data_IF_464101550992
#
_entry.id   IF_464101550992
#
_cell.length_a   1.000
_cell.length_b   1.000
_cell.length_c   1.000
_cell.angle_alpha   90.00
_cell.angle_beta   90.00
_cell.angle_gamma   90.00
#
_symmetry.space_group_name_H-M   'P 1'
#
loop_
_entity.id
_entity.type
_entity.pdbx_description
1 polymer ?
#
# COMPACT_ATOMS: atom_id res chain seq x y z
N UNK A 1 -1.21 -11.41 21.84
CA UNK A 1 -0.84 -13.11 22.37
C UNK A 1 -1.54 -13.13 23.14
N UNK A 2 -2.48 -14.11 23.94
CA UNK A 2 -3.41 -14.62 24.54
C UNK A 2 -2.35 -15.31 25.80
N UNK A 3 -2.51 -14.95 26.69
CA UNK A 3 -1.38 -15.75 28.27
C UNK A 3 -2.53 -16.58 28.94
N UNK A 4 -1.43 -17.48 29.50
CA UNK A 4 -2.61 -18.67 30.54
C UNK A 4 -3.50 -18.06 31.59
N UNK A 5 -2.97 -17.27 31.92
CA UNK A 5 -4.12 -16.41 32.95
C UNK A 5 -5.12 -15.49 32.63
N UNK A 6 -5.72 -15.71 30.94
CA UNK A 6 -6.47 -15.14 30.12
C UNK A 6 -7.42 -16.54 30.04
N UNK A 7 -7.46 -17.68 30.04
CA UNK A 7 -8.07 -18.68 29.63
C UNK A 7 -9.05 -18.86 30.11
N UNK A 8 -9.15 -18.25 31.47
CA UNK A 8 -10.55 -18.16 31.88
C UNK A 8 -11.88 -17.63 30.93
N UNK A 9 -10.92 -16.08 31.03
CA UNK A 9 -11.99 -15.22 30.03
C UNK A 9 -11.98 -15.08 28.77
N UNK A 10 -11.00 -16.13 27.85
CA UNK A 10 -11.49 -16.69 26.76
C UNK A 10 -12.55 -17.35 26.57
N UNK A 11 -12.54 -18.72 27.90
CA UNK A 11 -14.23 -19.59 27.66
C UNK A 11 -14.73 -19.22 27.91
N UNK A 12 -15.39 -18.22 28.75
CA UNK A 12 -16.28 -16.99 29.10
C UNK A 12 -16.78 -16.66 28.03
N UNK A 13 -15.95 -15.87 27.00
CA UNK A 13 -15.80 -15.23 25.49
C UNK A 13 -16.70 -16.25 24.78
N UNK A 14 -16.14 -17.19 24.76
CA UNK A 14 -16.70 -18.15 23.91
C UNK A 14 -18.14 -19.18 24.45
N UNK A 15 -18.23 -19.13 25.60
CA UNK A 15 -19.62 -19.44 26.49
C UNK A 15 -20.91 -18.33 26.06
N UNK A 16 -20.17 -16.90 26.32
CA UNK A 16 -21.40 -16.23 25.64
C UNK A 16 -21.93 -15.97 24.64
N UNK A 17 -21.19 -15.91 23.73
CA UNK A 17 -21.43 -16.23 21.96
C UNK A 17 -22.27 -18.00 21.81
N UNK A 18 -21.77 -18.40 22.79
CA UNK A 18 -22.17 -19.74 22.47
C UNK A 18 -23.70 -19.74 22.85
N UNK A 19 -24.09 -19.25 24.19
CA UNK A 19 -25.13 -18.88 24.92
C UNK A 19 -26.50 -18.19 23.49
N UNK A 20 -25.64 -16.99 22.90
CA UNK A 20 -25.98 -16.29 21.70
C UNK A 20 -26.80 -17.30 20.89
N UNK A 21 -26.41 -18.25 20.34
CA UNK A 21 -26.78 -18.76 18.74
C UNK A 21 -27.52 -20.33 19.81
N UNK A 22 -27.73 -20.40 21.44
CA UNK A 22 -28.69 -20.99 21.91
C UNK A 22 -27.79 -22.46 21.88
N UNK A 23 -26.31 -22.64 21.77
CA UNK A 23 -25.63 -23.80 22.17
C UNK A 23 -24.90 -23.61 23.31
N UNK A 24 -24.16 -24.82 23.90
CA UNK A 24 -23.30 -24.63 24.60
C UNK A 24 -22.35 -25.60 24.17
N UNK A 25 -21.31 -24.52 24.78
CA UNK A 25 -19.10 -24.57 24.08
C UNK A 25 -18.31 -25.97 25.02
N UNK A 26 -18.71 -26.80 24.61
CA UNK A 26 -17.60 -28.01 25.00
C UNK A 26 -16.45 -27.40 25.60
N UNK A 27 -15.76 -28.07 26.56
CA UNK A 27 -14.21 -27.90 26.73
C UNK A 27 -13.17 -28.35 25.83
N UNK A 28 -13.71 -29.39 25.18
CA UNK A 28 -12.46 -29.63 23.96
C UNK A 28 -12.95 -28.78 22.68
N UNK A 29 -14.02 -28.32 22.54
CA UNK A 29 -13.60 -27.42 21.32
C UNK A 29 -13.34 -26.13 22.04
N UNK A 30 -13.24 -25.41 23.01
CA UNK A 30 -12.89 -24.10 23.91
C UNK A 30 -10.91 -24.78 23.71
N UNK A 31 -10.61 -26.16 24.05
CA UNK A 31 -9.06 -26.03 24.19
C UNK A 31 -8.72 -26.12 22.65
N UNK A 32 -9.55 -26.53 21.73
CA UNK A 32 -8.97 -26.63 20.34
C UNK A 32 -8.82 -24.89 19.48
N UNK A 33 -9.66 -24.16 19.94
CA UNK A 33 -9.87 -23.20 19.65
C UNK A 33 -8.71 -22.34 20.39
N UNK A 34 -8.30 -22.59 21.80
CA UNK A 34 -7.44 -21.87 22.54
C UNK A 34 -5.74 -22.67 21.78
N UNK A 35 -5.83 -23.59 21.60
CA UNK A 35 -4.56 -24.52 20.40
C UNK A 35 -4.40 -23.53 19.65
N UNK A 36 -4.90 -22.72 18.41
CA UNK A 36 -5.36 -22.50 17.51
C UNK A 36 -5.03 -21.04 17.09
N UNK A 37 -5.93 -19.84 18.13
CA UNK A 37 -6.02 -18.98 18.37
C UNK A 37 -5.19 -17.89 19.38
N UNK A 38 -4.65 -18.77 20.41
CA UNK A 38 -3.64 -18.15 21.39
C UNK A 38 -2.55 -17.50 20.93
N UNK A 39 -1.65 -18.41 20.50
CA UNK A 39 -0.23 -17.61 19.78
C UNK A 39 -0.68 -16.82 18.48
N UNK A 40 -2.00 -16.67 18.69
CA UNK A 40 -1.83 -15.07 17.11
C UNK A 40 -2.41 -14.44 16.94
N UNK A 41 -3.46 -14.10 18.57
CA UNK A 41 -4.70 -12.78 18.85
C UNK A 41 -4.19 -12.42 20.57
N UNK A 42 -4.75 -11.35 20.83
CA UNK A 42 -4.56 -11.19 21.96
C UNK A 42 -6.56 -10.61 22.36
N UNK A 43 -7.18 -11.19 23.68
CA UNK A 43 -8.13 -11.05 23.76
C UNK A 43 -8.99 -10.25 23.55
N UNK A 44 -8.56 -8.59 23.34
CA UNK A 44 -9.26 -7.53 22.67
C UNK A 44 -9.85 -7.87 21.31
N UNK A 45 -8.54 -8.29 20.46
CA UNK A 45 -8.54 -8.26 19.39
C UNK A 45 -9.87 -9.65 19.02
N UNK A 46 -9.70 -10.38 19.58
CA UNK A 46 -10.81 -11.89 19.84
C UNK A 46 -11.85 -11.36 19.97
N UNK A 47 -12.55 -10.13 20.56
CA UNK A 47 -13.65 -9.58 21.17
C UNK A 47 -14.25 -8.86 19.85
N UNK A 48 -13.28 -8.10 19.52
CA UNK A 48 -13.68 -7.10 18.10
C UNK A 48 -14.03 -8.00 17.00
N UNK A 49 -13.42 -8.82 16.80
CA UNK A 49 -13.30 -9.91 15.87
C UNK A 49 -15.14 -10.56 15.87
N UNK A 50 -15.40 -11.11 16.56
CA UNK A 50 -16.58 -11.72 17.70
C UNK A 50 -17.46 -11.02 17.56
N UNK A 51 -17.60 -9.50 18.14
CA UNK A 51 -18.77 -8.67 17.74
C UNK A 51 -19.03 -8.21 16.27
N UNK A 52 -17.95 -8.01 15.22
CA UNK A 52 -18.15 -7.79 13.93
C UNK A 52 -18.68 -9.21 13.22
N UNK A 53 -18.55 -10.36 13.56
CA UNK A 53 -19.00 -11.46 12.89
C UNK A 53 -20.49 -11.67 13.29
N UNK A 54 -20.70 -11.32 14.15
CA UNK A 54 -22.36 -11.22 15.49
C UNK A 54 -23.29 -10.37 14.08
N UNK A 55 -22.39 -8.72 14.13
CA UNK A 55 -23.16 -8.40 12.95
C UNK A 55 -23.12 -7.69 11.55
N UNK A 56 -22.45 -9.60 11.11
CA UNK A 56 -22.42 -9.74 9.48
C UNK A 56 -23.53 -10.50 9.59
N UNK A 57 -24.23 -9.86 8.27
CA UNK A 57 -25.53 -10.44 8.12
C UNK A 57 -25.47 -11.94 7.45
N UNK A 58 -24.59 -12.03 6.51
CA UNK A 58 -24.54 -13.16 6.50
C UNK A 58 -23.87 -14.38 7.11
N UNK A 59 -22.86 -14.00 7.54
CA UNK A 59 -21.52 -15.13 8.37
C UNK A 59 -22.49 -15.00 9.70
N UNK A 60 -22.73 -13.97 10.35
CA UNK A 60 -23.22 -14.28 11.83
C UNK A 60 -24.64 -14.80 12.35
N UNK A 61 -25.48 -15.52 11.27
CA UNK A 61 -26.14 -16.54 11.04
C UNK A 61 -25.82 -17.95 12.17
N UNK A 62 -24.56 -18.25 11.96
CA UNK A 62 -23.82 -19.20 12.41
C UNK A 62 -22.68 -19.00 13.57
N UNK A 63 -22.68 -20.08 13.98
CA UNK A 63 -21.16 -19.88 15.02
C UNK A 63 -20.16 -19.82 14.06
N UNK A 64 -19.05 -18.21 14.23
CA UNK A 64 -17.79 -18.42 14.18
C UNK A 64 -17.27 -19.60 14.08
N UNK A 65 -16.57 -19.94 12.79
CA UNK A 65 -15.30 -20.79 13.14
C UNK A 65 -14.08 -20.43 13.55
N UNK A 66 -12.65 -21.09 14.08
CA UNK A 66 -11.43 -20.40 13.52
C UNK A 66 -11.54 -20.37 12.63
N UNK A 67 -11.32 -20.64 11.51
CA UNK A 67 -11.05 -20.00 10.17
C UNK A 67 -11.55 -18.72 9.84
N UNK A 68 -13.45 -18.47 10.36
CA UNK A 68 -14.02 -17.13 10.20
C UNK A 68 -13.24 -15.99 10.85
N UNK A 69 -12.86 -16.20 12.65
CA UNK A 69 -12.13 -15.43 13.58
C UNK A 69 -10.75 -14.85 12.33
N UNK A 70 -10.06 -15.51 11.92
CA UNK A 70 -8.25 -15.28 11.12
C UNK A 70 -9.03 -14.83 9.71
N UNK A 71 -9.72 -15.23 9.17
CA UNK A 71 -10.55 -14.34 8.17
C UNK A 71 -10.83 -12.93 8.34
N UNK A 72 -11.33 -12.77 9.57
CA UNK A 72 -11.63 -11.46 9.83
C UNK A 72 -10.80 -10.66 11.05
N UNK A 73 -9.64 -10.86 10.94
CA UNK A 73 -8.54 -10.80 11.87
C UNK A 73 -7.67 -10.17 10.70
N UNK A 74 -7.68 -10.80 9.43
CA UNK A 74 -6.86 -10.11 8.26
C UNK A 74 -7.25 -9.39 7.75
N UNK A 75 -8.12 -8.98 7.32
CA UNK A 75 -9.07 -7.86 7.10
C UNK A 75 -9.27 -6.69 8.25
N UNK A 76 -8.98 -6.96 9.43
CA UNK A 76 -9.17 -6.09 10.22
C UNK A 76 -7.06 -5.19 9.91
N UNK A 77 -6.37 -5.99 9.92
CA UNK A 77 -5.08 -5.58 9.49
C UNK A 77 -4.80 -5.11 8.40
N UNK A 78 -5.34 -4.81 7.86
CA UNK A 78 -5.37 -4.26 6.27
C UNK A 78 -5.67 -5.50 5.34
N UNK A 79 -5.94 -6.37 5.65
CA UNK A 79 -6.01 -7.73 4.62
C UNK A 79 -5.16 -7.85 3.64
N UNK A 80 -5.43 -8.95 2.98
CA UNK A 80 -4.85 -9.11 1.58
C UNK A 80 -5.43 -8.55 0.28
N UNK A 81 -4.34 -8.08 -1.01
CA UNK A 81 -5.32 -7.20 -1.61
C UNK A 81 -5.35 -8.51 -2.90
N UNK A 82 -6.89 -7.75 -3.85
CA UNK A 82 -6.67 -9.15 -4.34
C UNK A 82 -5.77 -8.59 -5.80
N UNK A 83 -5.77 -9.59 -6.54
CA UNK A 83 -4.67 -9.32 -7.95
C UNK A 83 -4.67 -8.44 -8.59
N UNK A 84 -5.94 -7.59 -9.01
CA UNK A 84 -5.77 -5.86 -10.18
C UNK A 84 -5.41 -4.93 -8.45
N UNK A 85 -5.42 -5.16 -7.05
CA UNK A 85 -5.01 -3.82 -6.18
C UNK A 85 -3.86 -4.12 -6.33
N UNK A 86 -3.22 -5.13 -6.33
CA UNK A 86 -1.87 -5.90 -6.14
C UNK A 86 -1.21 -4.91 -7.18
N UNK A 87 -1.63 -5.59 -8.12
CA UNK A 87 -0.91 -5.03 -9.44
C UNK A 87 -0.96 -3.42 -9.14
N UNK A 88 -1.79 -2.90 -9.04
CA UNK A 88 -1.89 -1.10 -9.12
C UNK A 88 -0.89 -0.91 -7.96
N UNK A 89 -0.81 -1.37 -6.59
CA UNK A 89 0.20 -1.01 -5.75
C UNK A 89 1.53 -1.54 -6.36
N UNK A 90 1.84 -2.59 -7.12
CA UNK A 90 2.88 -2.89 -7.50
C UNK A 90 3.44 -1.62 -8.92
N UNK A 91 2.44 -1.21 -9.55
CA UNK A 91 2.89 -0.71 -10.56
C UNK A 91 4.42 0.95 -9.74
N UNK A 92 3.90 1.10 -9.09
CA UNK A 92 4.81 2.38 -8.24
C UNK A 92 6.31 1.57 -7.82
N UNK A 93 5.90 0.12 -7.65
CA UNK A 93 7.08 -0.62 -7.14
C UNK A 93 8.49 -0.89 -8.23
N UNK A 94 7.86 -0.34 -9.60
CA UNK A 94 9.27 -0.47 -10.59
C UNK A 94 10.11 1.12 -10.61
N UNK A 95 9.55 1.86 -9.83
CA UNK A 95 9.94 3.20 -10.11
C UNK A 95 10.67 3.10 -8.92
N UNK A 96 12.33 3.14 -8.65
CA UNK A 96 13.12 3.05 -7.49
C UNK A 96 12.91 4.18 -6.79
N UNK A 97 12.42 5.42 -7.57
CA UNK A 97 12.68 6.50 -6.88
C UNK A 97 11.02 7.35 -5.96
N UNK A 98 10.29 5.55 -6.01
CA UNK A 98 8.93 6.04 -4.99
C UNK A 98 8.62 5.02 -4.12
N UNK A 99 8.27 5.78 -2.76
CA UNK A 99 7.87 4.90 -1.71
C UNK A 99 6.43 4.39 -2.03
N UNK A 100 6.81 3.08 -1.54
CA UNK A 100 5.33 2.29 -2.05
C UNK A 100 5.11 1.24 -0.37
N UNK A 101 3.95 1.41 -0.16
CA UNK A 101 3.56 0.18 1.06
C UNK A 101 2.80 -0.94 -0.19
N UNK A 102 3.87 -1.97 0.67
CA UNK A 102 3.75 -3.57 -0.50
C UNK A 102 3.41 -4.47 0.58
N UNK A 103 3.29 -5.33 0.02
CA UNK A 103 3.68 -7.10 1.43
C UNK A 103 4.74 -7.67 0.41
N UNK A 104 4.98 -8.83 1.30
CA UNK A 104 6.61 -9.54 0.12
C UNK A 104 5.59 -10.57 -1.19
N UNK A 105 4.57 -11.14 -0.52
CA UNK A 105 3.38 -11.77 -1.76
C UNK A 105 3.43 -10.08 -3.11
N UNK A 106 3.72 -9.37 -2.80
CA UNK A 106 3.74 -7.99 -4.25
C UNK A 106 5.00 -8.29 -4.47
N UNK A 107 5.84 -7.96 -3.93
CA UNK A 107 7.29 -7.96 -4.04
C UNK A 107 7.98 -9.32 -4.73
N UNK A 108 7.64 -10.55 -4.31
CA UNK A 108 8.12 -11.67 -4.97
C UNK A 108 7.70 -11.73 -6.43
N UNK A 109 6.24 -11.26 -6.53
CA UNK A 109 5.46 -11.19 -7.70
C UNK A 109 5.90 -9.95 -8.82
N UNK A 110 6.37 -8.63 -8.13
CA UNK A 110 7.31 -7.79 -9.22
C UNK A 110 8.44 -8.69 -9.87
N UNK A 111 9.19 -9.31 -9.09
CA UNK A 111 10.46 -9.80 -9.52
C UNK A 111 9.99 -10.57 -10.48
N UNK A 112 9.08 -11.70 -10.52
CA UNK A 112 8.25 -12.09 -11.92
C UNK A 112 7.74 -11.67 -12.70
N UNK A 113 7.50 -10.64 -12.87
CA UNK A 113 6.87 -9.36 -14.20
C UNK A 113 8.13 -8.66 -14.50
N UNK A 114 9.14 -8.47 -13.47
CA UNK A 114 10.54 -7.40 -13.99
C UNK A 114 10.87 -7.67 -15.47
N UNK A 115 10.84 -9.17 -15.50
CA UNK A 115 11.69 -8.92 -17.19
C UNK A 115 11.02 -8.38 -18.47
N UNK A 116 9.61 -9.35 -18.52
CA UNK A 116 9.04 -8.73 -19.16
C UNK A 116 7.83 -7.19 -19.11
N UNK A 117 8.46 -6.49 -18.03
CA UNK A 117 7.89 -5.03 -17.98
C UNK A 117 8.97 -4.63 -18.40
N UNK A 118 10.50 -4.46 -18.43
CA UNK A 118 11.89 -4.15 -18.80
C UNK A 118 11.72 -3.90 -20.17
N UNK A 119 11.24 -5.10 -21.27
CA UNK A 119 10.66 -5.15 -22.50
C UNK A 119 9.97 -4.06 -22.67
N UNK A 120 8.97 -3.44 -22.37
CA UNK A 120 7.87 -2.63 -22.68
C UNK A 120 6.48 -3.43 -22.82
N UNK A 121 6.08 -4.51 -22.53
CA UNK A 121 5.01 -5.24 -22.51
C UNK A 121 4.19 -4.90 -21.17
N UNK A 122 3.96 -4.11 -21.01
CA UNK A 122 2.89 -3.81 -19.61
C UNK A 122 1.95 -4.85 -19.58
N UNK A 123 1.06 -5.53 -20.53
CA UNK A 123 0.08 -6.55 -20.50
C UNK A 123 0.34 -8.14 -19.95
N UNK A 124 1.74 -8.41 -20.62
CA UNK A 124 2.19 -9.50 -20.04
C UNK A 124 2.99 -9.24 -19.03
N UNK A 125 3.38 -8.35 -18.56
CA UNK A 125 4.30 -7.92 -16.91
C UNK A 125 3.28 -8.58 -15.93
N UNK A 126 1.65 -7.64 -16.48
CA UNK A 126 0.50 -7.64 -15.30
C UNK A 126 0.28 -9.18 -15.28
N UNK A 127 -0.01 -9.89 -16.81
CA UNK A 127 -0.29 -11.32 -16.57
C UNK A 127 0.68 -12.39 -15.78
N UNK A 128 1.99 -11.81 -16.27
CA UNK A 128 3.30 -12.68 -15.24
C UNK A 128 2.70 -12.68 -13.96
N UNK A 129 2.76 -11.22 -13.21
CA UNK A 129 2.30 -10.50 -11.93
C UNK A 129 1.19 -11.23 -11.48
N UNK A 130 0.32 -11.08 -12.30
CA UNK A 130 -1.27 -11.95 -11.30
C UNK A 130 -0.99 -13.63 -11.39
N UNK A 131 -0.21 -14.27 -12.06
CA UNK A 131 -0.46 -15.37 -11.92
C UNK A 131 0.98 -15.67 -10.68
N UNK A 132 2.14 -15.07 -10.39
CA UNK A 132 2.89 -15.08 -9.89
C UNK A 132 2.34 -14.97 -7.74
N UNK A 133 1.60 -13.72 -8.19
CA UNK A 133 1.11 -13.28 -7.19
C UNK A 133 -0.30 -14.60 -6.34
N UNK A 134 -1.11 -15.11 -7.45
CA UNK A 134 -1.73 -15.78 -6.71
C UNK A 134 -1.07 -16.98 -6.64
N UNK A 135 -0.38 -17.92 -7.09
CA UNK A 135 0.50 -18.53 -6.55
C UNK A 135 0.81 -18.65 -5.40
N UNK A 136 1.51 -17.29 -5.01
CA UNK A 136 2.43 -17.24 -4.06
C UNK A 136 1.05 -16.57 -2.58
N UNK A 137 -0.09 -16.13 -2.83
CA UNK A 137 -1.04 -16.19 -2.38
C UNK A 137 -1.65 -17.42 -1.31
N UNK A 138 -1.78 -18.55 -2.03
CA UNK A 138 -2.17 -19.87 -2.16
C UNK A 138 -1.07 -20.25 -1.02
N UNK A 139 -0.11 -20.60 -1.31
CA UNK A 139 0.84 -21.03 -0.75
C UNK A 139 1.10 -20.50 0.47
N UNK A 140 0.94 -19.30 0.55
CA UNK A 140 1.24 -18.70 2.13
C UNK A 140 -0.12 -18.73 2.69
N UNK A 141 -1.20 -18.91 2.41
CA UNK A 141 -2.60 -18.99 2.67
C UNK A 141 -2.56 -20.65 3.45
N UNK A 142 -2.01 -21.74 2.63
CA UNK A 142 -1.66 -23.17 3.20
C UNK A 142 -0.61 -23.03 4.23
N UNK A 143 0.53 -22.62 4.21
CA UNK A 143 1.44 -22.17 5.14
C UNK A 143 0.93 -21.83 6.87
N UNK A 144 0.00 -20.81 6.93
CA UNK A 144 -0.72 -19.69 7.89
C UNK A 144 0.17 -18.19 7.83
N UNK A 145 0.34 -18.49 6.98
CA UNK A 145 1.33 -16.54 6.90
C UNK A 145 0.34 -15.77 6.67
N UNK A 146 0.49 -14.58 7.50
CA UNK A 146 -0.79 -13.39 7.07
C UNK A 146 0.45 -12.81 6.24
N UNK A 147 -0.34 -11.85 5.63
CA UNK A 147 0.16 -10.67 5.09
C UNK A 147 1.04 -9.65 5.57
N UNK A 148 2.47 -9.33 5.33
CA UNK A 148 3.45 -8.74 6.14
C UNK A 148 3.04 -7.34 5.24
N UNK A 149 2.61 -6.32 5.48
CA UNK A 149 2.65 -4.89 4.96
C UNK A 149 4.26 -4.44 5.66
N UNK A 150 5.00 -3.91 4.42
CA UNK A 150 5.87 -3.34 4.92
C UNK A 150 6.60 -1.73 3.85
N UNK A 151 7.10 -1.10 4.17
CA UNK A 151 7.55 -0.33 3.38
C UNK A 151 9.07 -0.33 2.24
N UNK A 152 8.58 -0.01 1.33
CA UNK A 152 9.61 0.27 0.31
C UNK A 152 9.90 1.75 0.18
N UNK A 153 11.12 1.97 0.97
CA UNK A 153 11.79 3.19 1.13
C UNK A 153 12.26 3.80 -0.23
N UNK A 154 11.20 4.75 -1.03
CA UNK A 154 11.89 5.64 -2.32
C UNK A 154 12.74 7.09 -1.70
N UNK A 155 13.76 7.68 -2.80
CA UNK A 155 14.78 8.48 -2.13
C UNK A 155 13.43 9.64 -1.92
N UNK A 156 12.29 10.05 -2.57
CA UNK A 156 11.64 11.47 -2.36
C UNK A 156 11.09 11.66 -1.01
N UNK A 157 11.89 11.98 -0.30
CA UNK A 157 11.09 12.39 1.21
C UNK A 157 9.67 13.10 1.35
N UNK A 158 9.02 13.72 0.51
CA UNK A 158 7.89 14.70 -0.18
C UNK A 158 6.71 13.44 -0.05
N UNK A 159 7.11 12.72 -0.53
CA UNK A 159 6.27 11.64 -1.13
C UNK A 159 6.40 10.36 0.00
N UNK A 160 7.51 10.14 0.55
CA UNK A 160 7.35 8.99 1.73
C UNK A 160 5.83 9.31 2.92
N UNK A 161 6.45 11.09 3.40
CA UNK A 161 5.30 10.98 4.13
C UNK A 161 3.59 10.47 4.11
N UNK A 162 3.42 10.93 2.92
CA UNK A 162 1.49 10.96 2.44
C UNK A 162 1.44 9.69 1.69
N UNK A 163 2.40 8.74 1.60
CA UNK A 163 2.37 7.34 1.20
C UNK A 163 2.01 6.42 2.69
N UNK A 164 3.05 6.96 3.86
CA UNK A 164 2.85 6.27 5.11
C UNK A 164 1.65 6.47 6.00
N UNK A 165 1.25 8.06 5.61
CA UNK A 165 -0.03 8.25 6.39
C UNK A 165 -1.30 7.95 5.90
N UNK A 166 -1.50 7.20 4.38
CA UNK A 166 -2.18 6.27 3.82
C UNK A 166 -2.27 5.23 4.40
N UNK A 167 -1.32 4.55 4.62
CA UNK A 167 -0.83 3.23 5.03
C UNK A 167 -1.34 3.00 6.45
N UNK A 168 -1.26 4.29 6.88
CA UNK A 168 -1.42 3.75 8.47
C UNK A 168 -3.00 3.97 8.64
N UNK A 169 -3.68 4.99 7.68
CA UNK A 169 -5.08 5.27 7.77
C UNK A 169 -6.00 4.22 7.02
N UNK A 170 -5.03 3.21 6.54
CA UNK A 170 -6.03 2.05 5.87
C UNK A 170 -5.83 1.25 6.77
N UNK A 171 -4.89 1.24 8.06
CA UNK A 171 -4.74 -0.04 8.86
C UNK A 171 -3.51 -1.27 8.38
N UNK A 172 -2.78 -0.82 7.10
CA UNK A 172 -1.82 -1.70 6.77
C UNK A 172 -0.40 -1.70 7.08
N UNK A 173 -0.31 -0.32 7.74
CA UNK A 173 0.67 -0.53 8.71
C UNK A 173 0.66 0.13 10.29
N UNK A 174 1.00 -0.62 11.19
CA UNK A 174 0.63 0.28 12.90
C UNK A 174 1.71 1.46 12.86
N UNK A 175 1.24 2.12 13.33
CA UNK A 175 1.64 3.84 13.82
C UNK A 175 3.10 3.32 14.54
N UNK A 176 3.45 2.73 15.21
CA UNK A 176 4.31 2.04 16.31
C UNK A 176 5.70 1.84 14.88
N UNK A 177 4.93 1.06 14.27
CA UNK A 177 6.28 0.66 13.17
C UNK A 177 6.42 1.74 12.10
N UNK A 178 5.84 3.06 12.35
CA UNK A 178 6.51 4.56 11.25
C UNK A 178 6.73 5.45 12.44
N UNK A 179 6.46 5.18 13.36
CA UNK A 179 6.78 6.67 14.43
C UNK A 179 8.07 7.33 13.88
N UNK A 180 8.89 6.33 13.18
CA UNK A 180 10.55 6.77 13.27
C UNK A 180 10.52 7.57 11.54
N UNK A 181 9.66 7.32 10.86
CA UNK A 181 9.33 7.94 9.67
C UNK A 181 8.48 9.18 8.89
N UNK A 182 7.14 9.46 10.15
CA UNK A 182 6.55 10.27 10.44
C UNK A 182 7.33 11.54 11.06
N UNK A 183 6.90 12.83 10.79
CA UNK A 183 7.53 13.93 11.45
C UNK A 183 6.86 13.93 12.69
N UNK A 184 6.79 14.43 13.80
CA UNK A 184 5.96 14.41 14.85
C UNK A 184 4.67 15.42 14.50
N UNK A 185 3.97 14.89 15.43
CA UNK A 185 2.20 15.19 15.24
C UNK A 185 2.94 16.97 15.53
N UNK A 186 2.14 17.73 14.49
CA UNK A 186 2.55 19.24 15.15
C UNK A 186 1.14 19.72 16.12
N UNK A 187 1.24 19.59 16.90
CA UNK A 187 0.03 19.54 18.30
C UNK A 187 -0.52 21.09 17.60
N UNK A 188 -1.59 20.81 16.97
CA UNK A 188 -2.52 22.00 16.57
C UNK A 188 -2.56 22.81 17.71
N UNK A 189 -1.99 23.50 17.91
CA UNK A 189 -1.72 24.69 19.45
C UNK A 189 -3.26 25.09 19.70
N UNK A 190 -3.86 24.52 20.67
CA UNK A 190 -5.21 24.91 21.60
C UNK A 190 -5.05 26.79 21.52
N UNK A 191 -6.22 27.14 20.91
CA UNK A 191 -6.08 28.67 20.44
C UNK A 191 -7.19 28.79 21.86
N UNK A 192 -6.32 29.35 22.89
CA UNK A 192 -7.58 29.60 24.22
C UNK A 192 -8.77 30.19 24.37
N UNK A 193 -9.41 29.78 24.77
CA UNK A 193 -10.52 30.47 25.31
C UNK A 193 -10.50 31.68 25.89
N UNK A 194 -11.11 33.08 25.04
CA UNK A 194 -11.47 33.90 26.22
C UNK A 194 -12.94 34.34 25.39
N UNK A 195 -13.98 34.16 26.16
CA UNK A 195 -15.33 33.93 26.35
C UNK A 195 -15.29 36.20 27.27
N UNK A 196 -15.83 37.03 26.02
CA UNK A 196 -16.76 37.82 26.53
C UNK A 196 -17.62 38.44 25.42
N UNK A 197 -19.08 38.00 25.76
CA UNK A 197 -20.21 38.96 25.45
C UNK A 197 -20.64 38.63 23.78
N UNK A 198 -21.44 38.06 23.59
CA UNK A 198 -23.38 38.12 23.59
C UNK A 198 -23.41 39.28 22.56
N UNK A 199 -23.98 38.67 21.24
CA UNK A 199 -25.12 39.23 20.68
C UNK A 199 -25.69 38.18 19.72
N UNK A 200 -26.99 38.22 19.53
CA UNK A 200 -27.76 37.58 18.79
C UNK A 200 -28.39 37.24 17.56
N UNK A 201 -27.28 36.26 16.63
CA UNK A 201 -27.63 36.66 15.29
C UNK A 201 -28.44 34.63 14.68
N UNK A 202 -29.34 34.35 13.99
CA UNK A 202 -29.95 32.78 14.16
C UNK A 202 -28.70 32.00 12.92
N UNK A 203 -28.86 30.92 13.69
CA UNK A 203 -28.29 29.94 12.63
C UNK A 203 -28.39 29.68 11.58
N UNK A 204 -26.91 29.85 11.06
CA UNK A 204 -26.77 29.51 9.69
C UNK A 204 -25.89 28.33 9.53
N UNK A 205 -26.48 27.23 9.50
CA UNK A 205 -25.81 25.87 9.35
C UNK A 205 -25.20 25.99 8.18
N UNK A 206 -23.71 26.00 8.57
CA UNK A 206 -22.50 25.67 7.40
C UNK A 206 -22.54 24.40 6.17
N UNK A 207 -23.93 24.28 5.98
CA UNK A 207 -23.73 24.13 4.11
C UNK A 207 -22.21 23.18 3.87
N UNK A 208 -21.95 22.07 4.71
CA UNK A 208 -21.41 20.96 3.47
C UNK A 208 -21.63 21.02 2.23
N UNK A 209 -23.45 20.29 2.11
CA UNK A 209 -23.79 20.32 1.71
C UNK A 209 -24.12 20.95 -0.03
N UNK A 210 -23.96 22.41 -0.35
CA UNK A 210 -23.48 22.99 -0.75
C UNK A 210 -21.97 22.90 -1.90
N UNK A 211 -20.80 23.20 -0.84
CA UNK A 211 -19.74 22.70 -1.45
C UNK A 211 -19.65 21.49 -2.33
N UNK A 212 -20.39 19.94 -1.52
CA UNK A 212 -20.17 19.54 -2.53
C UNK A 212 -21.12 18.96 -3.29
N UNK A 213 -22.49 19.94 -3.97
CA UNK A 213 -23.07 20.46 -4.82
C UNK A 213 -22.40 20.86 -5.88
N UNK A 214 -21.67 22.00 -5.53
CA UNK A 214 -20.63 22.79 -6.21
C UNK A 214 -19.95 22.08 -7.20
N UNK A 215 -19.35 20.82 -6.17
CA UNK A 215 -18.24 20.14 -6.85
C UNK A 215 -18.65 18.85 -8.20
N UNK A 216 -20.15 18.66 -7.95
CA UNK A 216 -20.59 17.65 -8.28
C UNK A 216 -20.97 18.37 -9.89
N UNK A 217 -21.53 19.97 -9.54
CA UNK A 217 -22.15 20.59 -10.41
C UNK A 217 -21.01 21.07 -11.88
N UNK A 218 -19.22 21.18 -11.04
CA UNK A 218 -18.56 21.46 -11.68
C UNK A 218 -17.77 20.30 -12.53
N UNK A 219 -17.96 19.37 -12.28
CA UNK A 219 -17.78 17.72 -12.90
C UNK A 219 -18.73 17.44 -13.82
N UNK A 220 -19.65 17.64 -13.31
CA UNK A 220 -20.76 17.19 -14.21
C UNK A 220 -20.51 18.20 -16.05
N UNK A 221 -20.50 19.49 -15.62
CA UNK A 221 -19.89 20.63 -16.56
C UNK A 221 -18.67 20.36 -17.28
N UNK A 222 -17.50 19.85 -16.56
CA UNK A 222 -16.47 19.43 -17.04
C UNK A 222 -16.41 18.06 -18.30
N UNK A 223 -17.45 17.08 -17.80
CA UNK A 223 -17.47 16.07 -18.66
C UNK A 223 -18.50 16.09 -19.74
N UNK A 224 -19.34 17.01 -20.07
CA UNK A 224 -20.37 17.56 -20.78
C UNK A 224 -19.43 18.81 -21.59
N UNK A 225 -18.05 19.79 -21.61
CA UNK A 225 -17.41 19.69 -22.35
C UNK A 225 -16.53 19.22 -23.16
N UNK A 226 -16.49 18.04 -22.75
CA UNK A 226 -15.16 16.86 -23.84
C UNK A 226 -14.04 17.04 -23.16
N UNK A 227 -13.86 17.55 -21.77
CA UNK A 227 -12.18 17.72 -21.59
C UNK A 227 -11.72 16.35 -21.19
N UNK A 228 -10.14 16.29 -21.29
CA UNK A 228 -9.88 15.02 -21.17
C UNK A 228 -9.37 14.92 -19.77
N UNK A 229 -9.91 13.88 -18.97
CA UNK A 229 -9.34 13.79 -17.67
C UNK A 229 -7.61 14.12 -17.32
N UNK A 230 -7.37 14.79 -15.86
CA UNK A 230 -6.36 15.34 -15.62
C UNK A 230 -4.81 14.46 -15.59
N UNK A 231 -6.12 12.85 -15.94
CA UNK A 231 -4.47 11.62 -15.65
C UNK A 231 -3.84 11.19 -17.55
N UNK A 232 -5.12 11.74 -18.44
CA UNK A 232 -4.57 11.47 -19.22
C UNK A 232 -3.44 12.62 -19.74
N UNK A 233 -3.61 13.67 -19.50
CA UNK A 233 -3.14 15.33 -19.58
C UNK A 233 -1.34 14.76 -19.24
N UNK A 234 -1.32 14.49 -17.69
CA UNK A 234 -0.03 13.95 -17.00
C UNK A 234 0.67 12.66 -17.57
N UNK A 235 -0.01 11.71 -18.20
CA UNK A 235 0.91 11.29 -18.82
C UNK A 235 1.14 11.70 -20.28
N UNK A 236 0.64 11.98 -20.92
CA UNK A 236 1.30 12.46 -22.30
C UNK A 236 1.91 13.30 -22.07
N UNK A 237 2.14 14.37 -20.77
CA UNK A 237 3.24 15.47 -20.19
C UNK A 237 4.88 14.55 -19.88
N UNK A 238 4.53 13.69 -19.28
CA UNK A 238 5.64 13.25 -18.86
C UNK A 238 5.93 11.91 -20.06
N UNK A 239 5.49 11.18 -21.43
CA UNK A 239 6.24 10.78 -22.32
C UNK A 239 6.71 11.67 -23.04
N UNK A 240 5.88 13.14 -23.44
CA UNK A 240 6.95 14.44 -23.96
C UNK A 240 8.17 14.47 -23.15
N UNK A 241 8.31 14.55 -21.54
CA UNK A 241 9.08 14.79 -21.14
C UNK A 241 10.45 14.15 -21.60
N UNK A 242 10.53 12.17 -21.35
CA UNK A 242 10.76 11.29 -21.71
C UNK A 242 11.48 11.25 -23.31
N UNK A 243 10.75 11.42 -23.92
CA UNK A 243 11.40 11.67 -25.51
C UNK A 243 12.21 13.18 -25.61
N UNK A 244 12.08 14.07 -25.00
CA UNK A 244 12.90 15.00 -24.90
C UNK A 244 14.56 14.74 -24.72
N UNK A 245 13.91 13.89 -23.30
CA UNK A 245 15.16 13.35 -22.46
C UNK A 245 16.14 12.57 -23.46
N UNK A 246 15.83 11.30 -23.96
CA UNK A 246 16.04 10.48 -25.14
C UNK A 246 16.51 11.05 -26.25
N UNK A 247 16.11 12.18 -26.54
CA UNK A 247 16.58 12.97 -27.71
C UNK A 247 17.74 13.44 -27.51
N UNK A 248 17.74 14.63 -26.04
CA UNK A 248 19.13 15.52 -25.75
C UNK A 248 19.83 13.95 -25.80
N UNK A 249 20.27 12.98 -24.83
CA UNK A 249 21.10 12.20 -24.99
C UNK A 249 21.64 11.47 -26.16
N UNK A 250 20.75 11.39 -27.65
CA UNK A 250 21.31 10.97 -28.30
C UNK A 250 21.77 12.08 -28.78
N UNK A 251 21.98 13.04 -29.09
CA UNK A 251 22.69 14.20 -29.81
C UNK A 251 24.04 14.68 -28.53
N UNK A 252 23.98 14.46 -27.66
CA UNK A 252 25.01 14.54 -26.17
C UNK A 252 25.98 12.83 -26.91
N UNK A 253 25.55 11.48 -27.08
CA UNK A 253 26.37 10.59 -27.83
C UNK A 253 26.97 10.97 -29.30
N UNK A 254 26.17 11.96 -30.02
CA UNK A 254 26.96 12.07 -31.46
C UNK A 254 27.24 13.11 -31.35
N UNK A 255 27.43 14.33 -30.38
CA UNK A 255 28.91 15.21 -30.24
C UNK A 255 30.32 14.14 -29.58
N UNK A 256 29.81 13.40 -28.33
CA UNK A 256 31.19 13.07 -28.28
C UNK A 256 31.55 12.01 -29.16
N UNK A 257 31.09 11.40 -29.98
CA UNK A 257 31.42 10.62 -31.44
C UNK A 257 31.96 11.56 -32.34
N UNK A 258 31.99 12.79 -32.19
CA UNK A 258 32.46 13.40 -33.47
C UNK A 258 33.31 14.03 -32.67
N UNK A 259 33.42 14.69 -31.57
CA UNK A 259 34.89 15.41 -30.78
C UNK A 259 35.86 14.18 -30.93
N UNK A 260 35.43 13.31 -30.83
CA UNK A 260 36.91 11.89 -30.89
C UNK A 260 37.35 11.59 -32.43
N UNK A 261 36.00 11.66 -33.03
CA UNK A 261 36.63 11.67 -35.05
C UNK A 261 37.57 12.53 -35.13
N UNK A 262 37.73 14.15 -34.61
CA UNK A 262 38.17 14.89 -34.80
C UNK A 262 39.74 15.75 -33.98
N UNK A 263 39.75 14.60 -32.88
CA UNK A 263 41.07 14.78 -32.31
C UNK A 263 42.44 14.25 -33.28
N UNK A 264 43.06 14.55 -33.88
CA UNK A 264 44.28 14.21 -34.28
C UNK A 264 44.94 13.31 -33.58
N UNK A 265 45.55 12.56 -34.13
CA UNK A 265 46.62 11.88 -33.57
C UNK A 265 48.17 12.74 -33.97
N UNK A 266 48.67 12.80 -32.26
CA UNK A 266 49.52 13.67 -32.17
C UNK A 266 50.91 12.62 -32.51
N UNK A 267 51.87 13.27 -33.49
CA UNK A 267 52.51 12.45 -34.11
C UNK A 267 53.90 12.29 -32.97
N UNK A 268 54.17 11.65 -32.48
CA UNK A 268 55.29 11.47 -32.48
C UNK A 268 56.66 10.29 -32.68
N UNK A 269 57.51 10.14 -33.66
CA UNK A 269 58.34 9.45 -33.82
C UNK A 269 59.64 9.47 -33.64
N UNK A 270 60.44 8.76 -32.57
CA UNK A 270 61.53 9.18 -32.58
C UNK A 270 62.88 8.69 -33.42
N UNK A 271 63.31 9.44 -34.24
CA UNK A 271 64.55 9.58 -35.09
C UNK A 271 65.66 9.10 -34.15
N UNK A 272 66.29 7.86 -34.50
CA UNK A 272 67.49 7.21 -34.20
C UNK A 272 68.24 6.86 -35.14
N UNK A 273 69.08 7.47 -35.91
CA UNK A 273 69.86 6.72 -37.13
C UNK A 273 71.31 6.64 -36.17
N UNK A 274 72.08 5.55 -36.62
CA UNK A 274 72.98 4.87 -36.79
C UNK A 274 73.67 3.60 -37.17
N UNK A 275 74.33 3.49 -38.31
CA UNK A 275 75.67 2.71 -38.75
C UNK A 275 74.80 0.97 -38.96
N UNK A 276 75.20 0.81 -40.36
CA UNK A 276 76.41 0.35 -40.66
C UNK A 276 76.13 -0.75 -42.51
N UNK A 277 77.09 -0.90 -43.03
CA UNK A 277 77.39 -1.47 -44.74
C UNK A 277 77.25 0.09 -46.08
#
# INVERSE_FOLDING_TARGET
MLFDSERQAFSDLLDEIGEHYGRVVSGATKMTWWRLLANQLDLETLRQVLDRHLLDAERGRFFPQPSDVLTLVERLQGGRPGADEAWALALESFDEAVTVCVTDEILMAVQAAAPVWAIGDGIGARMAFKTAYERLVAEHRVLGRRPQWQLSLGWDAARRTAVVQRAVASGRLSRDQVGHLLPPPEVSAQIPTSAESCETQPALALDRTNVRRQWLQRIHEAIQRGAPPPVAERRENRAARERERFAQLKRDALAKLERRRNTPADTTAPTNGSETG
#
